data_IF_788815067806
#
_entry.id   IF_788815067806
#
_cell.length_a   1.000
_cell.length_b   1.000
_cell.length_c   1.000
_cell.angle_alpha   90.00
_cell.angle_beta   90.00
_cell.angle_gamma   90.00
#
_symmetry.space_group_name_H-M   'P 1'
#
loop_
_entity.id
_entity.type
_entity.pdbx_description
1 polymer ?
#
# COMPACT_ATOMS: atom_id res chain seq x y z
N UNK A 1 -3.41 28.44 4.89
CA UNK A 1 -3.55 27.01 4.00
C UNK A 1 -2.35 27.54 3.25
N UNK A 2 -1.52 27.02 3.31
CA UNK A 2 -0.35 27.38 2.19
C UNK A 2 -0.19 25.94 1.02
N UNK A 3 -0.79 26.38 0.06
CA UNK A 3 -0.86 25.72 -1.18
C UNK A 3 0.76 24.54 -1.27
N UNK A 4 0.39 23.02 -1.45
CA UNK A 4 1.96 22.56 -1.62
C UNK A 4 2.76 23.39 -2.70
N UNK A 5 3.89 23.92 -2.72
CA UNK A 5 4.53 24.66 -3.78
C UNK A 5 4.58 23.11 -5.03
N UNK A 6 3.96 23.91 -5.74
CA UNK A 6 4.52 23.32 -7.19
C UNK A 6 5.95 22.67 -7.55
N UNK A 7 6.18 21.71 -7.03
CA UNK A 7 7.70 21.15 -7.60
C UNK A 7 7.58 21.35 -9.13
N UNK A 8 8.20 21.89 -9.51
CA UNK A 8 8.97 21.39 -10.96
C UNK A 8 9.38 19.89 -11.15
N UNK A 9 8.93 19.41 -11.94
CA UNK A 9 9.65 18.31 -12.30
C UNK A 9 11.48 18.72 -12.71
N UNK A 10 11.48 19.20 -13.28
CA UNK A 10 13.08 19.56 -13.59
C UNK A 10 14.18 19.50 -11.64
N UNK A 11 13.17 19.07 -11.19
CA UNK A 11 13.60 19.74 -9.38
C UNK A 11 14.10 17.94 -9.22
N UNK A 12 13.12 17.18 -10.09
CA UNK A 12 13.31 15.70 -9.06
C UNK A 12 14.89 14.95 -9.40
N UNK A 13 15.69 15.79 -10.12
CA UNK A 13 16.99 15.26 -10.67
C UNK A 13 17.77 15.73 -8.83
N UNK A 14 17.58 17.15 -9.21
CA UNK A 14 18.19 17.65 -7.88
C UNK A 14 18.21 17.08 -6.16
N UNK A 15 16.63 16.79 -6.17
CA UNK A 15 16.60 15.78 -5.23
C UNK A 15 16.57 14.10 -4.99
N UNK A 16 17.20 13.39 -6.35
CA UNK A 16 18.00 12.58 -5.83
C UNK A 16 19.80 12.90 -5.63
N UNK A 17 20.33 13.96 -6.22
CA UNK A 17 20.96 14.57 -6.21
C UNK A 17 21.61 14.66 -4.61
N UNK A 18 20.53 15.31 -3.77
CA UNK A 18 20.49 15.09 -2.30
C UNK A 18 20.84 14.17 -1.76
N UNK A 19 20.76 13.00 -1.78
CA UNK A 19 20.85 11.44 -1.04
C UNK A 19 19.65 11.24 -0.09
N UNK A 20 18.37 11.82 -0.64
CA UNK A 20 17.10 11.25 -0.23
C UNK A 20 16.42 10.04 -0.46
N UNK A 21 16.37 8.96 0.54
CA UNK A 21 15.73 7.78 0.10
C UNK A 21 14.88 7.88 -1.29
N UNK A 22 15.07 7.07 -2.43
CA UNK A 22 14.16 6.66 -3.28
C UNK A 22 12.61 6.92 -3.15
N UNK A 23 12.27 6.22 -1.99
CA UNK A 23 10.93 6.09 -1.37
C UNK A 23 10.06 7.57 -1.44
N UNK A 24 11.03 8.24 -0.53
CA UNK A 24 10.66 9.70 -0.21
C UNK A 24 10.54 10.52 -1.59
N UNK A 25 11.60 10.46 -2.35
CA UNK A 25 10.99 10.65 -3.87
C UNK A 25 10.12 10.79 -4.70
N UNK A 26 9.81 9.48 -4.42
CA UNK A 26 8.66 9.30 -5.33
C UNK A 26 7.36 9.53 -4.80
N UNK A 27 7.46 8.97 -3.38
CA UNK A 27 6.28 9.99 -2.62
C UNK A 27 5.87 11.20 -2.83
N UNK A 28 7.15 11.76 -3.18
CA UNK A 28 7.04 13.37 -3.12
C UNK A 28 6.59 13.86 -4.40
N UNK A 29 7.12 13.35 -5.63
CA UNK A 29 6.77 12.98 -6.78
C UNK A 29 5.09 12.92 -6.80
N UNK A 30 4.69 11.76 -6.28
CA UNK A 30 3.19 10.76 -6.10
C UNK A 30 2.20 12.56 -5.42
N UNK A 31 3.38 13.07 -4.61
CA UNK A 31 2.02 14.20 -4.13
C UNK A 31 2.16 15.25 -5.05
N UNK A 32 2.93 15.95 -5.75
CA UNK A 32 3.03 17.07 -6.58
C UNK A 32 2.24 16.99 -7.76
N UNK A 33 2.57 15.46 -8.27
CA UNK A 33 1.92 15.23 -9.45
C UNK A 33 0.92 13.53 -9.70
N UNK A 34 -0.04 13.61 -9.12
CA UNK A 34 -0.64 12.44 -9.42
C UNK A 34 -1.18 12.18 -10.16
N UNK A 35 -1.31 12.70 -11.17
CA UNK A 35 -2.57 12.47 -12.19
C UNK A 35 -1.01 11.77 -13.22
N UNK A 36 -0.01 11.95 -12.96
CA UNK A 36 0.95 10.64 -13.71
C UNK A 36 0.90 9.53 -13.38
N UNK A 37 0.53 9.25 -11.54
CA UNK A 37 0.09 7.80 -11.48
C UNK A 37 -1.84 7.25 -11.93
N UNK A 38 -2.26 8.45 -11.03
CA UNK A 38 -3.76 8.09 -11.52
C UNK A 38 -4.41 8.12 -12.48
N UNK A 39 -3.84 8.73 -13.66
CA UNK A 39 -4.47 8.83 -14.98
C UNK A 39 -5.38 8.97 -14.83
N UNK A 40 -6.41 8.78 -15.29
CA UNK A 40 -7.94 9.11 -15.56
C UNK A 40 -8.78 8.64 -14.47
N UNK A 41 -8.19 7.90 -13.67
CA UNK A 41 -8.95 7.65 -11.81
C UNK A 41 -9.00 8.63 -11.08
N UNK A 42 -9.82 9.00 -10.48
CA UNK A 42 -10.29 9.84 -9.69
C UNK A 42 -9.06 9.90 -8.16
N UNK A 43 -9.03 10.94 -7.64
CA UNK A 43 -8.11 11.29 -6.72
C UNK A 43 -9.20 11.59 -5.99
N UNK A 44 -9.52 10.85 -4.95
CA UNK A 44 -10.25 11.74 -3.90
C UNK A 44 -9.81 12.17 -2.88
N UNK A 45 -10.75 12.73 -1.62
CA UNK A 45 -10.33 13.42 -0.54
C UNK A 45 -9.29 12.42 0.60
N UNK A 46 -9.79 11.04 0.80
CA UNK A 46 -8.73 10.35 1.55
C UNK A 46 -7.70 10.22 0.57
N UNK A 47 -7.80 9.94 -0.30
CA UNK A 47 -6.30 9.69 -1.57
C UNK A 47 -5.76 10.46 -1.17
N UNK A 48 -6.26 11.84 -0.96
CA UNK A 48 -5.17 13.34 -0.76
C UNK A 48 -4.83 13.76 0.42
N UNK A 49 -5.94 12.74 1.48
CA UNK A 49 -5.31 13.00 2.97
C UNK A 49 -4.07 12.31 3.37
N UNK A 50 -4.07 10.99 2.44
CA UNK A 50 -3.26 9.96 2.88
C UNK A 50 -1.87 10.37 2.02
N UNK A 51 -1.89 11.39 0.69
CA UNK A 51 -0.65 11.59 -0.09
C UNK A 51 0.02 12.83 1.12
N UNK A 52 -0.55 13.43 1.65
CA UNK A 52 0.01 14.52 2.44
C UNK A 52 0.20 14.08 4.21
N UNK A 53 -0.05 13.10 4.02
CA UNK A 53 -0.19 12.67 5.80
C UNK A 53 1.39 12.74 6.27
N UNK A 54 1.28 13.41 7.57
CA UNK A 54 2.55 13.17 8.50
C UNK A 54 2.98 11.82 8.73
N UNK A 55 4.34 11.78 9.07
CA UNK A 55 4.70 10.68 9.63
C UNK A 55 4.07 10.15 11.17
N UNK A 56 3.43 9.00 11.40
CA UNK A 56 2.33 8.38 11.99
C UNK A 56 3.61 8.46 13.36
N UNK A 57 3.81 8.57 14.71
CA UNK A 57 5.17 8.47 15.44
C UNK A 57 5.27 7.76 16.08
N UNK A 58 4.49 6.29 16.02
CA UNK A 58 4.67 4.99 16.28
C UNK A 58 4.97 3.75 14.84
N UNK A 59 5.33 4.91 13.46
CA UNK A 59 5.44 3.99 12.43
C UNK A 59 6.57 4.23 12.07
N UNK A 60 7.89 2.87 12.24
CA UNK A 60 8.74 3.21 11.64
C UNK A 60 9.29 2.79 9.86
N UNK A 61 9.06 4.44 9.41
CA UNK A 61 9.44 4.02 8.02
C UNK A 61 10.12 3.79 7.61
N UNK A 62 10.59 3.87 6.04
CA UNK A 62 11.86 2.65 4.90
C UNK A 62 11.91 1.42 5.20
N UNK A 63 13.15 0.97 5.08
CA UNK A 63 12.90 -1.09 4.43
C UNK A 63 12.83 -1.53 5.05
N UNK A 64 12.02 -1.08 6.45
CA UNK A 64 11.64 -1.83 7.62
C UNK A 64 9.95 -2.35 7.54
N UNK A 65 9.22 -1.80 7.42
CA UNK A 65 7.86 -1.49 6.70
C UNK A 65 7.56 -1.71 5.48
N UNK A 66 6.95 -2.93 5.18
CA UNK A 66 6.73 -3.24 3.86
C UNK A 66 5.35 -4.28 3.66
N UNK A 67 4.97 -4.27 2.31
CA UNK A 67 4.27 -5.18 1.63
C UNK A 67 4.83 -6.63 1.64
N UNK A 68 4.03 -7.69 2.42
CA UNK A 68 5.10 -8.67 2.85
C UNK A 68 4.06 -9.69 2.00
N UNK A 69 2.83 -10.58 2.23
CA UNK A 69 2.54 -11.54 1.75
C UNK A 69 0.58 -11.10 1.59
N UNK A 70 0.33 -11.82 0.87
CA UNK A 70 -1.63 -12.09 0.34
C UNK A 70 -1.67 -13.43 0.88
N UNK A 71 -2.93 -13.80 1.92
CA UNK A 71 -3.49 -15.20 2.72
C UNK A 71 -4.39 -14.90 1.57
N UNK A 72 -5.05 -16.04 0.88
CA UNK A 72 -6.20 -16.43 0.46
C UNK A 72 -6.43 -17.83 0.74
N UNK A 73 -7.44 -18.38 0.06
CA UNK A 73 -8.20 -19.05 0.10
C UNK A 73 -9.24 -19.03 -1.10
N UNK A 74 -9.61 -19.91 -2.20
CA UNK A 74 -10.48 -20.34 -3.22
C UNK A 74 -11.47 -21.41 -2.61
N UNK A 75 -12.93 -20.58 -3.47
CA UNK A 75 -13.97 -21.65 -2.98
C UNK A 75 -13.11 -23.40 -3.06
N UNK A 76 -13.76 -24.17 -1.83
CA UNK A 76 -13.55 -25.25 -1.57
C UNK A 76 -12.09 -26.15 -1.80
N UNK A 77 -11.08 -24.91 -1.61
CA UNK A 77 -9.33 -25.01 -1.73
C UNK A 77 -9.30 -24.76 -0.28
N UNK A 78 -7.52 -25.37 0.20
CA UNK A 78 -6.96 -24.71 1.94
C UNK A 78 -6.61 -23.40 1.68
N UNK A 79 -6.15 -23.00 2.72
CA UNK A 79 -5.38 -21.55 3.13
C UNK A 79 -4.41 -21.62 2.96
N UNK A 80 -4.23 -20.95 2.06
CA UNK A 80 -2.23 -20.63 1.33
C UNK A 80 -1.99 -18.95 1.69
N UNK A 81 -0.84 -19.03 1.66
CA UNK A 81 -0.28 -17.30 1.60
C UNK A 81 0.87 -17.35 0.48
N UNK A 82 1.42 -16.30 -0.67
CA UNK A 82 1.98 -15.93 -1.13
C UNK A 82 2.50 -14.90 -0.54
N UNK A 83 4.13 -14.69 -0.75
CA UNK A 83 4.65 -13.69 0.06
C UNK A 83 5.06 -12.77 -1.54
N UNK A 84 4.60 -11.73 -1.15
CA UNK A 84 4.82 -10.68 -2.80
C UNK A 84 6.05 -10.05 -2.87
N UNK A 85 6.71 -10.81 -4.05
CA UNK A 85 8.14 -10.66 -4.34
C UNK A 85 8.39 -9.76 -5.46
N UNK A 86 9.87 -9.46 -6.25
CA UNK A 86 9.91 -9.19 -7.25
C UNK A 86 9.06 -10.08 -8.51
N UNK A 87 9.75 -11.10 -8.16
CA UNK A 87 9.37 -12.69 -9.55
C UNK A 87 8.03 -12.84 -9.86
N UNK A 88 6.94 -12.50 -8.80
CA UNK A 88 5.62 -12.52 -8.53
C UNK A 88 4.75 -11.68 -8.69
N UNK A 89 5.24 -10.38 -8.69
CA UNK A 89 4.26 -8.83 -8.27
C UNK A 89 3.46 -8.93 -9.64
N UNK A 90 3.47 -9.34 -10.45
CA UNK A 90 2.27 -9.30 -11.63
C UNK A 90 1.39 -10.31 -11.55
N UNK A 91 1.72 -11.58 -11.33
CA UNK A 91 1.18 -12.57 -10.19
C UNK A 91 -0.16 -12.20 -9.05
N UNK A 92 0.49 -11.15 -8.28
CA UNK A 92 0.00 -10.92 -7.28
C UNK A 92 -0.95 -9.59 -7.38
N UNK A 93 -0.84 -8.74 -8.53
CA UNK A 93 -1.48 -7.72 -8.73
C UNK A 93 -2.75 -8.05 -9.20
N UNK A 94 -2.23 -9.38 -10.43
CA UNK A 94 -3.86 -10.14 -11.03
C UNK A 94 -4.91 -10.58 -9.93
N UNK A 95 -3.90 -11.88 -9.01
CA UNK A 95 -4.94 -11.71 -7.83
C UNK A 95 -5.58 -10.68 -7.03
N UNK A 96 -5.21 -9.61 -6.84
CA UNK A 96 -5.69 -8.45 -6.13
C UNK A 96 -6.69 -7.97 -6.65
N UNK A 97 -6.92 -7.85 -8.50
CA UNK A 97 -7.90 -7.44 -9.30
C UNK A 97 -8.63 -8.37 -9.14
N UNK A 98 -8.26 -9.52 -9.47
CA UNK A 98 -9.59 -10.71 -9.42
C UNK A 98 -10.02 -11.13 -8.35
N UNK A 99 -9.55 -10.55 -7.04
CA UNK A 99 -10.56 -10.36 -5.66
C UNK A 99 -11.32 -8.85 -5.21
N UNK A 100 -11.25 -7.82 -6.23
CA UNK A 100 -11.88 -6.92 -6.36
C UNK A 100 -10.98 -5.13 -5.92
N UNK A 101 -9.80 -5.75 -6.37
CA UNK A 101 -8.50 -4.61 -6.52
C UNK A 101 -8.29 -4.15 -7.31
N UNK A 102 -8.38 -2.66 -7.70
CA UNK A 102 -8.36 -1.94 -9.17
C UNK A 102 -6.96 -2.05 -9.28
N UNK A 103 -6.45 -2.07 -10.58
CA UNK A 103 -5.54 -1.76 -11.41
C UNK A 103 -5.54 -0.26 -12.24
N UNK A 104 -4.45 0.37 -12.24
CA UNK A 104 -4.75 2.22 -13.31
C UNK A 104 -3.41 1.74 -13.95
N UNK A 105 -3.81 1.49 -15.19
CA UNK A 105 -2.51 1.80 -16.36
C UNK A 105 -1.68 0.39 -16.42
N UNK A 106 -2.15 -0.70 -15.89
CA UNK A 106 -1.81 -2.18 -16.15
C UNK A 106 -2.40 -2.59 -17.65
N UNK A 107 -1.58 -3.07 -18.10
CA UNK A 107 -1.93 -4.37 -19.24
C UNK A 107 -1.89 -5.69 -18.57
N UNK A 108 -2.64 -5.66 -17.79
CA UNK A 108 -2.82 -7.17 -17.24
C UNK A 108 -4.01 -7.91 -17.42
N UNK A 109 -3.97 -9.06 -17.98
CA UNK A 109 -5.32 -9.72 -18.30
C UNK A 109 -5.88 -10.44 -16.96
N UNK A 110 -6.97 -10.15 -16.54
CA UNK A 110 -7.81 -10.22 -15.47
C UNK A 110 -8.45 -11.02 -16.04
N UNK A 111 -8.24 -12.61 -16.60
CA UNK A 111 -9.17 -13.45 -16.43
C UNK A 111 -10.05 -14.02 -15.98
N UNK A 112 -11.88 -13.21 -16.44
CA UNK A 112 -12.37 -13.56 -15.08
C UNK A 112 -12.18 -13.41 -13.27
N UNK A 113 -13.24 -13.09 -12.49
CA UNK A 113 -12.84 -13.27 -11.17
C UNK A 113 -13.23 -14.78 -10.56
N UNK A 114 -12.30 -15.15 -10.17
CA UNK A 114 -11.89 -15.91 -9.53
C UNK A 114 -12.75 -16.05 -7.70
N UNK A 115 -13.48 -16.88 -7.86
CA UNK A 115 -14.15 -17.24 -6.91
C UNK A 115 -13.58 -17.58 -5.37
N UNK A 116 -13.09 -16.18 -4.71
CA UNK A 116 -11.98 -16.56 -3.74
C UNK A 116 -13.34 -16.75 -2.44
N UNK A 117 -13.01 -17.37 -1.76
CA UNK A 117 -13.75 -17.26 -0.70
C UNK A 117 -13.32 -16.18 0.82
N UNK A 118 -12.30 -16.05 0.67
CA UNK A 118 -11.17 -14.99 1.55
C UNK A 118 -10.02 -14.87 1.22
N UNK A 119 -9.65 -13.03 1.09
CA UNK A 119 -8.20 -12.64 0.76
C UNK A 119 -8.11 -11.55 1.41
N UNK A 120 -6.49 -11.56 2.16
CA UNK A 120 -6.35 -10.28 3.10
C UNK A 120 -4.75 -9.78 2.65
N UNK A 121 -4.50 -8.30 2.46
CA UNK A 121 -3.16 -8.69 1.95
C UNK A 121 -2.73 -8.02 3.68
N UNK A 122 -1.33 -8.14 3.62
CA UNK A 122 -0.83 -7.93 4.97
C UNK A 122 0.15 -6.74 4.81
N UNK A 123 0.57 -5.66 5.13
CA UNK A 123 1.62 -4.83 5.78
C UNK A 123 2.46 -5.03 7.14
N UNK A 124 3.68 -5.26 6.38
CA UNK A 124 4.49 -5.78 8.06
C UNK A 124 4.86 -4.41 8.47
N UNK A 125 4.34 -3.75 9.74
CA UNK A 125 4.92 -2.75 10.04
C UNK A 125 5.71 -2.63 11.18
N UNK A 126 7.07 -2.19 11.41
CA UNK A 126 8.19 -1.68 12.22
C UNK A 126 7.56 -0.84 13.23
N UNK A 127 6.87 -0.95 14.59
CA UNK A 127 7.22 -0.26 15.33
C UNK A 127 8.19 0.53 16.28
N UNK A 128 8.10 1.92 16.39
CA UNK A 128 9.35 2.70 17.29
C UNK A 128 8.07 3.27 18.13
N UNK A 129 8.56 3.69 19.67
CA UNK A 129 7.94 4.35 20.37
C UNK A 129 7.16 3.45 20.90
N UNK A 130 7.15 1.94 20.95
CA UNK A 130 5.91 1.49 21.59
C UNK A 130 6.12 0.18 22.41
N UNK A 131 5.46 -0.77 23.29
CA UNK A 131 5.97 -1.90 23.62
C UNK A 131 6.50 -2.70 22.93
N UNK A 132 6.51 -2.88 21.93
CA UNK A 132 6.58 -4.32 20.58
C UNK A 132 6.92 -3.27 19.02
N UNK A 133 7.67 -4.44 18.55
CA UNK A 133 8.66 -4.38 17.48
C UNK A 133 8.16 -4.45 16.32
N UNK A 134 7.25 -5.14 16.12
CA UNK A 134 6.60 -5.35 14.77
C UNK A 134 5.35 -5.71 14.67
N UNK A 135 4.54 -5.64 13.87
CA UNK A 135 3.09 -6.06 13.91
C UNK A 135 2.67 -5.68 12.34
N UNK A 136 1.31 -6.45 12.15
CA UNK A 136 0.65 -6.84 11.01
C UNK A 136 -0.55 -5.49 10.73
N UNK A 137 -0.82 -4.58 9.80
CA UNK A 137 -1.77 -4.18 9.48
C UNK A 137 -2.65 -5.06 7.87
N UNK A 138 -3.60 -5.27 8.29
CA UNK A 138 -4.15 -6.10 7.00
C UNK A 138 -5.46 -5.35 6.39
N UNK A 139 -5.55 -5.52 4.91
CA UNK A 139 -6.56 -5.34 4.41
C UNK A 139 -7.42 -6.18 3.34
N UNK A 140 -8.73 -5.94 3.07
CA UNK A 140 -9.59 -6.62 1.75
C UNK A 140 -8.79 -6.56 0.37
N UNK A 141 -8.59 -7.08 -0.58
CA UNK A 141 -8.70 -6.61 -2.15
C UNK A 141 -9.53 -5.33 -2.35
N UNK A 142 -10.99 -5.76 -2.06
CA UNK A 142 -11.50 -4.37 -3.10
C UNK A 142 -11.50 -3.21 -1.75
N UNK A 143 -10.35 -3.36 -0.97
CA UNK A 143 -10.01 -1.83 -0.62
C UNK A 143 -8.39 -1.11 -0.57
N UNK A 144 -7.93 -1.78 -1.81
CA UNK A 144 -6.74 -2.09 -2.54
C UNK A 144 -6.82 -1.04 -4.07
N UNK A 145 -5.91 -0.04 -3.95
CA UNK A 145 -5.68 0.43 -6.04
C UNK A 145 -3.97 0.26 -6.07
N UNK A 146 -3.86 -0.08 -7.09
CA UNK A 146 -2.53 0.00 -7.47
C UNK A 146 -1.96 0.30 -8.33
N UNK A 147 -1.67 1.53 -8.76
CA UNK A 147 -1.39 2.27 -10.00
C UNK A 147 0.25 2.34 -10.42
N UNK A 148 -0.06 2.02 -11.73
CA UNK A 148 1.83 1.83 -12.57
C UNK A 148 2.18 3.14 -12.56
N UNK A 149 3.48 3.13 -12.32
CA UNK A 149 3.98 3.91 -11.89
C UNK A 149 4.14 4.95 -13.30
N UNK A 150 4.99 6.43 -13.27
CA UNK A 150 5.36 7.54 -14.24
C UNK A 150 6.19 6.63 -15.21
N UNK A 151 5.99 6.68 -16.41
CA UNK A 151 6.71 6.21 -17.21
C UNK A 151 7.92 6.94 -17.16
N UNK A 152 8.17 7.83 -16.46
CA UNK A 152 9.65 9.00 -16.48
C UNK A 152 10.04 8.09 -15.37
N UNK A 153 9.65 7.60 -14.11
CA UNK A 153 10.09 7.33 -13.68
C UNK A 153 11.38 6.20 -13.34
N UNK A 154 11.26 5.43 -14.36
CA UNK A 154 12.42 3.78 -14.54
C UNK A 154 11.92 3.77 -15.47
N UNK A 155 12.57 3.41 -16.70
CA UNK A 155 12.08 2.39 -18.00
C UNK A 155 12.11 1.50 -17.89
N UNK A 156 12.78 0.20 -16.69
CA UNK A 156 12.76 -1.13 -16.33
C UNK A 156 12.13 -1.67 -15.21
N UNK A 157 11.55 -0.37 -14.00
CA UNK A 157 11.24 -0.31 -12.69
C UNK A 157 10.46 0.47 -12.44
N UNK A 158 8.96 1.11 -13.21
CA UNK A 158 8.42 1.73 -12.88
C UNK A 158 7.99 2.30 -11.33
N UNK A 159 8.12 3.08 -10.63
CA UNK A 159 7.95 3.34 -9.41
C UNK A 159 6.55 3.38 -9.11
N UNK A 160 5.45 2.28 -8.48
CA UNK A 160 4.56 1.68 -9.19
C UNK A 160 3.81 2.34 -7.69
N UNK A 161 2.60 2.42 -7.24
CA UNK A 161 1.73 3.11 -5.58
C UNK A 161 1.04 2.44 -5.51
N UNK A 162 0.87 1.87 -4.45
CA UNK A 162 -0.49 1.15 -3.67
C UNK A 162 -1.11 2.25 -2.61
N UNK A 163 -2.15 2.13 -2.68
CA UNK A 163 -3.24 2.49 -1.38
C UNK A 163 -3.78 1.15 -1.27
N UNK A 164 -3.52 1.03 0.49
CA UNK A 164 -4.50 0.69 0.70
C UNK A 164 -5.41 0.89 2.00
N UNK A 165 -6.52 0.67 1.96
CA UNK A 165 -7.18 1.14 2.86
C UNK A 165 -8.05 0.99 4.15
N UNK A 166 -8.64 1.08 4.90
CA UNK A 166 -9.09 0.39 6.18
C UNK A 166 -8.43 -0.73 6.59
N UNK A 167 -6.85 -0.63 6.62
CA UNK A 167 -5.97 -1.91 7.30
C UNK A 167 -6.35 -1.52 8.87
N UNK A 168 -6.28 -3.38 9.29
CA UNK A 168 -6.31 -2.99 10.93
C UNK A 168 -5.51 -3.93 11.37
N UNK A 169 -5.10 -3.73 12.44
CA UNK A 169 -3.97 -4.78 13.49
C UNK A 169 -4.91 -6.03 13.31
N UNK A 170 -3.79 -7.29 12.99
CA UNK A 170 -4.21 -8.17 12.89
C UNK A 170 -3.11 -9.46 13.71
N UNK A 171 -2.62 -8.77 13.93
CA UNK A 171 -1.27 -9.81 14.98
C UNK A 171 -0.93 -9.06 16.09
N UNK A 172 -0.41 -10.05 17.27
CA UNK A 172 0.64 -9.45 18.27
C UNK A 172 0.35 -8.15 18.94
N UNK A 173 1.42 -7.29 19.15
CA UNK A 173 1.52 -6.32 19.95
C UNK A 173 0.90 -5.24 19.27
N UNK A 174 0.31 -5.19 17.96
CA UNK A 174 -0.66 -3.83 17.69
C UNK A 174 -1.73 -4.74 17.85
N UNK A 175 -2.17 -6.00 17.94
CA UNK A 175 -3.23 -5.92 18.81
C UNK A 175 -3.99 -5.97 20.25
N UNK A 176 -2.58 -5.22 21.00
CA UNK A 176 -2.91 -5.26 22.89
C UNK A 176 -2.37 -4.02 22.67
N UNK A 177 -2.29 -3.06 21.91
CA UNK A 177 -1.82 -2.02 21.87
C UNK A 177 -3.60 -1.33 21.22
N UNK A 178 -4.46 -0.67 22.24
CA UNK A 178 -5.69 0.12 22.31
C UNK A 178 -5.08 1.14 21.21
N UNK A 179 -4.26 1.96 21.17
CA UNK A 179 -4.30 3.29 20.45
C UNK A 179 -4.46 2.98 19.22
N UNK A 180 -4.38 1.49 18.64
CA UNK A 180 -3.29 1.06 17.28
C UNK A 180 -4.82 0.11 16.62
N UNK A 181 -5.07 -0.80 17.69
CA UNK A 181 -6.16 -1.89 17.54
C UNK A 181 -8.19 -1.36 17.33
N UNK A 182 -7.60 -0.11 17.84
CA UNK A 182 -9.16 0.65 17.76
C UNK A 182 -9.29 1.34 16.62
N UNK A 183 -7.80 1.34 15.97
CA UNK A 183 -8.40 2.22 14.51
C UNK A 183 -7.88 1.52 13.06
N UNK A 184 -8.77 2.40 11.91
CA UNK A 184 -8.17 1.93 10.74
C UNK A 184 -6.93 2.99 10.33
N UNK A 185 -6.49 2.37 9.44
CA UNK A 185 -5.48 2.99 9.13
C UNK A 185 -5.03 2.94 7.44
N UNK A 186 -4.76 4.48 6.71
CA UNK A 186 -4.80 3.91 5.16
C UNK A 186 -3.10 3.92 5.09
N UNK A 187 -2.49 3.34 4.40
CA UNK A 187 -1.61 2.52 3.32
C UNK A 187 -0.92 3.20 2.42
N UNK A 188 0.30 4.17 1.95
CA UNK A 188 0.93 4.33 0.93
C UNK A 188 2.26 3.47 0.66
N UNK A 189 2.11 2.32 -0.11
CA UNK A 189 3.04 2.09 -0.10
C UNK A 189 3.77 2.27 -2.10
N UNK A 190 4.91 2.10 -1.86
CA UNK A 190 5.58 2.21 -2.94
C UNK A 190 6.62 1.88 -3.79
N UNK A 191 6.58 0.56 -4.81
CA UNK A 191 7.62 -0.40 -5.18
C UNK A 191 8.81 0.35 -5.87
N UNK A 192 9.79 -0.90 -5.18
CA UNK A 192 11.21 -0.14 -5.08
C UNK A 192 11.90 -1.63 -5.27
N UNK A 193 12.62 -1.29 -6.64
CA UNK A 193 13.31 -2.33 -6.66
C UNK A 193 14.73 -2.77 -6.43
N UNK A 194 14.76 -2.10 -5.47
CA UNK A 194 16.24 -2.98 -4.55
C UNK A 194 16.24 -3.36 -3.45
N UNK A 195 14.93 -4.27 -3.35
CA UNK A 195 14.84 -5.42 -2.40
C UNK A 195 13.82 -6.28 -3.14
N UNK A 196 14.18 -7.66 -3.62
CA UNK A 196 13.78 -8.67 -4.40
C UNK A 196 13.00 -9.29 -3.19
N UNK A 197 13.14 -9.35 -2.21
CA UNK A 197 11.98 -10.37 -1.44
C UNK A 197 10.81 -9.23 -1.11
N UNK A 198 10.96 -7.85 -0.81
CA UNK A 198 9.94 -7.43 -0.14
C UNK A 198 10.33 -5.69 -1.26
N UNK A 199 9.54 -5.89 -2.52
CA UNK A 199 9.82 -4.89 -3.35
C UNK A 199 8.48 -3.68 -2.75
N UNK A 200 7.59 -3.65 -2.12
CA UNK A 200 6.49 -2.52 -1.75
C UNK A 200 7.13 -2.36 -0.39
N UNK A 201 7.50 -1.06 -0.39
CA UNK A 201 8.15 -0.43 0.77
C UNK A 201 7.12 1.06 1.46
N UNK A 202 6.43 0.93 2.62
CA UNK A 202 5.66 1.63 3.14
C UNK A 202 5.99 2.72 3.17
N UNK A 203 5.52 4.11 2.76
CA UNK A 203 6.03 5.43 2.57
C UNK A 203 4.82 6.47 3.50
N UNK A 204 3.96 6.12 3.84
CA UNK A 204 2.99 6.66 4.54
C UNK A 204 2.00 5.70 5.22
N UNK A 205 1.65 6.60 6.51
CA UNK A 205 0.57 5.95 7.07
C UNK A 205 -0.47 7.06 7.64
N UNK A 206 -1.76 6.93 7.03
CA UNK A 206 -2.80 7.99 8.20
C UNK A 206 -3.84 7.15 8.38
N UNK A 207 -3.91 7.27 10.17
CA UNK A 207 -5.13 7.11 10.55
C UNK A 207 -6.10 7.65 9.72
N UNK A 208 -7.62 6.79 9.78
CA UNK A 208 -8.61 6.39 8.68
C UNK A 208 -9.91 6.41 9.87
N UNK A 209 -10.14 6.45 11.13
CA UNK A 209 -11.02 6.55 12.20
C UNK A 209 -11.01 5.36 12.92
N UNK A 210 -11.98 5.06 13.60
CA UNK A 210 -12.30 4.01 14.27
C UNK A 210 -12.81 2.86 13.66
N UNK A 211 -11.59 1.68 14.12
CA UNK A 211 -12.23 0.24 14.13
C UNK A 211 -13.76 0.00 14.25
N UNK A 212 -14.22 -0.70 13.45
CA UNK A 212 -15.43 -1.28 13.19
C UNK A 212 -15.53 -2.83 13.20
N UNK A 213 -15.14 -3.56 13.64
CA UNK A 213 -15.67 -5.35 13.42
C UNK A 213 -16.49 -6.06 12.34
N UNK A 214 -17.92 -5.05 12.70
CA UNK A 214 -18.78 -5.62 11.47
C UNK A 214 -18.82 -5.04 10.04
N UNK A 215 -17.64 -4.24 9.96
CA UNK A 215 -17.37 -3.82 8.47
C UNK A 215 -16.27 -4.81 7.29
N UNK A 216 -15.74 -6.25 8.01
CA UNK A 216 -15.31 -7.33 8.48
C UNK A 216 -15.97 -8.63 7.97
N UNK A 217 -17.24 -8.43 8.64
CA UNK A 217 -18.07 -9.67 8.60
C UNK A 217 -19.35 -9.72 7.53
N UNK A 218 -18.67 -9.63 6.39
CA UNK A 218 -19.68 -10.07 5.82
C UNK A 218 -19.32 -10.94 4.35
N UNK A 219 -19.55 -12.08 3.75
CA UNK A 219 -20.47 -12.49 3.42
C UNK A 219 -20.70 -13.87 3.97
N UNK A 220 -21.29 -14.88 4.82
CA UNK A 220 -21.64 -15.95 4.58
C UNK A 220 -23.17 -16.24 4.58
N UNK A 221 -23.51 -16.09 2.74
CA UNK A 221 -24.41 -17.19 2.34
C UNK A 221 -24.32 -17.99 1.96
#
# INVERSE_FOLDING_TARGET
MSTPANVDPAVFPILQGLGMPKPLVARRWLQCKPEAWFRDSPVDERDRALLDAQDVPWVHYAKTSYLRKVYHMKQGEGFEATDWMVENDDACKKMVAEAGGQLVGFDLDVSSPAHWKTMKINVNITAKNTSFDWGFLSTTPSKVRIFRGAAESCPDHPWDAMILRDCYANTGGMQADDSINSRYWDILAMKMCEDYDYPWVVVAVKDAGSYKPENHRSSTI
#
